data_IF_890920780804
#
_entry.id   IF_890920780804
#
_cell.length_a   1.000
_cell.length_b   1.000
_cell.length_c   1.000
_cell.angle_alpha   90.00
_cell.angle_beta   90.00
_cell.angle_gamma   90.00
#
_symmetry.space_group_name_H-M   'P 1'
#
loop_
_entity.id
_entity.type
_entity.pdbx_description
1 polymer ?
#
# COMPACT_ATOMS: atom_id res chain seq x y z
N UNK A 1 16.90 -13.63 10.81
CA UNK A 1 15.73 -13.25 11.72
C UNK A 1 14.51 -12.83 11.00
N UNK A 2 13.22 -13.65 11.12
CA UNK A 2 11.89 -12.91 10.20
C UNK A 2 11.59 -11.82 10.55
N UNK A 3 11.37 -11.32 9.12
CA UNK A 3 10.66 -9.85 8.63
C UNK A 3 9.40 -9.85 9.71
N UNK A 4 8.82 -8.65 9.97
CA UNK A 4 7.51 -8.48 10.26
C UNK A 4 6.06 -9.11 9.81
N UNK A 5 6.88 -8.35 8.25
CA UNK A 5 6.15 -9.07 7.07
C UNK A 5 6.45 -8.32 5.53
N UNK A 6 5.73 -8.57 5.00
CA UNK A 6 6.40 -7.41 3.53
C UNK A 6 5.26 -6.80 3.29
N UNK A 7 5.54 -5.57 2.40
CA UNK A 7 5.15 -4.44 2.09
C UNK A 7 5.11 -4.33 0.85
N UNK A 8 4.62 -3.54 0.06
CA UNK A 8 3.95 -3.29 -1.28
C UNK A 8 3.99 -1.71 -1.00
N UNK A 9 4.93 -0.77 -1.73
CA UNK A 9 4.51 0.63 -1.87
C UNK A 9 4.45 0.88 -3.13
N UNK A 10 3.45 1.48 -3.54
CA UNK A 10 2.78 1.99 -4.88
C UNK A 10 2.77 3.21 -4.72
N UNK A 11 3.47 4.30 -5.48
CA UNK A 11 3.51 6.08 -5.42
C UNK A 11 4.28 6.26 -6.65
N UNK A 12 4.25 6.83 -7.05
CA UNK A 12 4.59 7.67 -8.41
C UNK A 12 6.02 8.67 -8.03
N UNK A 13 5.90 9.28 -6.73
CA UNK A 13 6.66 9.64 -5.94
C UNK A 13 8.02 8.90 -5.90
N UNK A 14 9.01 9.06 -6.29
CA UNK A 14 10.25 8.45 -6.01
C UNK A 14 11.15 8.68 -3.99
N UNK A 15 10.91 10.18 -3.89
CA UNK A 15 10.93 10.79 -2.60
C UNK A 15 9.80 9.91 -2.21
N UNK A 16 8.87 10.56 -2.21
CA UNK A 16 8.09 9.27 -0.74
C UNK A 16 8.07 7.36 -0.82
N UNK A 17 8.19 6.72 -2.07
CA UNK A 17 8.69 5.60 -2.16
C UNK A 17 9.85 5.88 -0.91
N UNK A 18 11.20 6.33 -1.20
CA UNK A 18 12.29 6.12 -0.64
C UNK A 18 12.27 6.47 0.75
N UNK A 19 11.02 7.11 0.91
CA UNK A 19 10.94 7.88 2.59
C UNK A 19 10.11 6.58 3.34
N UNK A 20 9.24 6.10 2.34
CA UNK A 20 8.29 4.67 3.23
C UNK A 20 9.08 3.98 3.31
N UNK A 21 9.92 3.19 2.58
CA UNK A 21 11.08 2.06 2.29
C UNK A 21 11.97 2.74 3.80
N UNK A 22 12.29 3.60 4.22
CA UNK A 22 13.24 3.42 5.30
C UNK A 22 12.37 4.03 6.82
N UNK A 23 11.34 4.45 6.60
CA UNK A 23 10.34 3.94 7.84
C UNK A 23 10.02 2.92 8.12
N UNK A 24 9.37 2.06 6.44
CA UNK A 24 8.98 0.81 7.05
C UNK A 24 9.83 0.03 7.43
N UNK A 25 11.03 -0.02 6.78
CA UNK A 25 12.26 -1.03 6.71
C UNK A 25 12.97 -1.07 8.58
N UNK A 26 12.60 0.21 9.14
CA UNK A 26 13.22 0.71 10.55
C UNK A 26 12.15 0.13 11.44
N UNK A 27 10.33 -0.44 10.90
CA UNK A 27 9.72 -1.04 11.87
C UNK A 27 9.91 -2.21 11.76
N UNK A 28 10.54 -3.24 10.41
CA UNK A 28 11.41 -4.03 10.57
C UNK A 28 10.49 -4.81 9.61
N UNK A 29 9.47 -4.08 8.60
CA UNK A 29 9.07 -5.06 7.16
C UNK A 29 9.84 -5.12 6.35
N UNK A 30 10.17 -6.07 5.63
CA UNK A 30 10.52 -5.80 3.88
C UNK A 30 9.72 -5.03 3.05
N UNK A 31 10.12 -4.25 2.06
CA UNK A 31 9.48 -3.29 1.65
C UNK A 31 9.85 -3.76 0.34
N UNK A 32 8.94 -3.63 -0.81
CA UNK A 32 8.72 -3.53 -2.02
C UNK A 32 8.41 -2.22 -2.64
N UNK A 33 8.82 -1.72 -3.59
CA UNK A 33 7.90 -1.20 -4.53
C UNK A 33 7.60 -0.88 -5.75
N UNK A 34 6.65 0.06 -6.07
CA UNK A 34 6.00 -0.27 -7.69
C UNK A 34 5.96 1.65 -7.72
N UNK A 35 6.56 1.58 -9.10
CA UNK A 35 5.65 3.36 -9.64
C UNK A 35 4.74 4.03 -9.99
N UNK A 36 3.79 2.72 -10.03
CA UNK A 36 2.53 2.76 -10.55
C UNK A 36 2.06 0.95 -10.28
N UNK A 37 0.48 1.49 -10.81
CA UNK A 37 -0.28 0.30 -10.64
C UNK A 37 0.18 -1.11 -11.49
N UNK A 38 0.67 -0.90 -12.83
CA UNK A 38 1.09 -1.93 -13.84
C UNK A 38 2.46 -2.87 -13.32
N UNK A 39 3.46 -2.00 -12.16
CA UNK A 39 4.42 -2.20 -12.04
C UNK A 39 4.25 -3.10 -10.58
N UNK A 40 2.91 -3.03 -9.75
CA UNK A 40 2.55 -3.08 -8.79
C UNK A 40 1.78 -4.55 -8.87
N UNK A 41 1.14 -4.61 -9.93
CA UNK A 41 0.68 -6.13 -10.30
C UNK A 41 2.15 -6.91 -11.02
N UNK A 42 2.86 -6.87 -11.75
CA UNK A 42 4.15 -7.87 -11.72
C UNK A 42 4.61 -7.49 -10.49
N UNK A 43 4.87 -7.09 -9.55
CA UNK A 43 5.93 -7.06 -7.92
C UNK A 43 4.86 -7.74 -7.34
N UNK A 44 3.80 -7.82 -7.34
CA UNK A 44 2.80 -9.08 -6.60
C UNK A 44 2.72 -10.39 -6.96
N UNK A 45 2.91 -10.68 -7.77
CA UNK A 45 3.14 -11.78 -8.31
C UNK A 45 4.35 -12.82 -7.96
N UNK A 46 5.72 -12.01 -7.58
CA UNK A 46 6.77 -12.56 -7.17
C UNK A 46 7.00 -12.50 -5.85
N UNK A 47 6.52 -11.45 -5.02
CA UNK A 47 6.68 -10.81 -3.65
C UNK A 47 5.63 -11.23 -2.45
N UNK A 48 4.40 -11.70 -3.47
CA UNK A 48 3.60 -11.98 -2.25
C UNK A 48 3.43 -11.17 -0.59
N UNK A 49 3.23 -9.95 -0.94
CA UNK A 49 3.00 -8.50 0.54
C UNK A 49 1.74 -9.53 1.14
N UNK A 50 2.15 -8.97 2.11
CA UNK A 50 1.20 -9.06 3.72
C UNK A 50 -0.17 -7.38 3.46
N UNK A 51 0.56 -6.49 2.55
CA UNK A 51 -0.05 -4.80 2.89
C UNK A 51 0.52 -4.39 1.55
N UNK A 52 -0.72 -3.52 0.79
CA UNK A 52 -0.42 -2.82 0.10
C UNK A 52 -0.67 -1.53 0.38
N UNK A 53 -0.08 -0.23 0.39
CA UNK A 53 0.29 1.13 0.64
C UNK A 53 -0.19 1.44 -0.93
N UNK A 54 -1.16 2.39 -1.62
CA UNK A 54 -1.41 2.56 -2.73
C UNK A 54 -1.73 3.82 -2.90
N UNK A 55 -0.87 4.77 -3.63
CA UNK A 55 -1.54 6.25 -3.91
C UNK A 55 -2.39 5.80 -4.94
N UNK A 56 -3.50 6.77 -5.16
CA UNK A 56 -4.59 6.67 -5.91
C UNK A 56 -4.31 7.31 -7.44
N UNK A 57 -3.07 8.54 -7.29
CA UNK A 57 -2.81 9.38 -8.71
C UNK A 57 -1.99 8.73 -9.42
N UNK A 58 -1.55 8.34 -10.27
CA UNK A 58 -0.84 7.67 -10.92
C UNK A 58 -0.42 7.71 -12.79
N UNK A 59 0.30 7.99 -12.80
CA UNK A 59 0.73 7.92 -14.50
C UNK A 59 0.59 6.35 -15.13
N UNK A 60 0.23 5.82 -15.79
CA UNK A 60 -0.05 4.35 -16.66
C UNK A 60 -1.18 3.63 -16.21
N UNK A 61 -1.26 3.65 -14.83
CA UNK A 61 -2.31 2.50 -14.11
C UNK A 61 -2.57 3.42 -13.22
N UNK A 62 -3.63 3.59 -12.52
CA UNK A 62 -3.99 4.74 -11.23
C UNK A 62 -4.15 3.46 -10.16
N UNK A 63 -4.53 3.85 -9.01
CA UNK A 63 -4.75 3.71 -8.02
C UNK A 63 -6.48 2.85 -8.27
N UNK A 64 -7.51 3.13 -8.48
CA UNK A 64 -8.27 3.12 -8.99
C UNK A 64 -8.59 1.70 -9.96
N UNK A 65 -7.76 1.91 -11.04
CA UNK A 65 -7.29 0.32 -12.06
C UNK A 65 -6.82 -0.88 -11.48
N UNK A 66 -5.82 -0.35 -10.67
CA UNK A 66 -5.18 -1.31 -9.83
C UNK A 66 -6.13 -2.33 -9.33
N UNK A 67 -6.70 -1.23 -8.35
CA UNK A 67 -7.48 -2.29 -7.34
C UNK A 67 -8.70 -2.80 -8.28
N UNK A 68 -9.46 -2.30 -8.88
CA UNK A 68 -10.26 -3.33 -9.63
C UNK A 68 -9.23 -4.58 -10.49
N UNK A 69 -8.22 -4.28 -11.00
CA UNK A 69 -6.98 -5.59 -11.73
C UNK A 69 -7.23 -6.32 -10.56
N UNK A 70 -7.36 -6.31 -9.78
CA UNK A 70 -6.78 -7.21 -8.04
C UNK A 70 -8.04 -7.81 -7.34
N UNK A 71 -9.39 -7.20 -7.93
CA UNK A 71 -10.76 -7.01 -7.32
C UNK A 71 -10.83 -8.86 -8.29
N UNK A 72 -11.42 -9.77 -6.75
CA UNK A 72 -11.79 -10.73 -7.10
C UNK A 72 -10.41 -11.93 -7.13
N UNK A 73 -9.52 -11.33 -7.30
CA UNK A 73 -8.30 -12.41 -6.92
C UNK A 73 -8.54 -13.28 -5.40
N UNK A 74 -7.88 -14.61 -5.73
CA UNK A 74 -8.08 -15.21 -4.00
C UNK A 74 -7.25 -14.80 -3.69
N UNK A 75 -7.00 -14.46 -1.87
CA UNK A 75 -5.88 -14.07 -1.11
C UNK A 75 -5.07 -12.59 -2.00
N UNK A 76 -6.03 -11.87 -2.41
CA UNK A 76 -5.90 -10.46 -2.10
C UNK A 76 -5.24 -9.75 -0.75
N UNK A 77 -4.26 -9.17 -0.47
CA UNK A 77 -3.51 -8.31 0.94
C UNK A 77 -4.06 -7.31 0.96
N UNK A 78 -4.59 -6.93 2.53
CA UNK A 78 -5.17 -5.43 2.02
C UNK A 78 -4.82 -4.59 1.85
N UNK A 79 -5.64 -3.60 1.13
CA UNK A 79 -5.27 -1.98 0.83
C UNK A 79 -5.40 -1.20 1.44
N UNK A 80 -4.33 -0.16 1.62
CA UNK A 80 -4.31 0.79 2.06
C UNK A 80 -4.16 2.30 1.24
N UNK A 81 -5.00 2.66 1.06
CA UNK A 81 -4.94 4.05 0.40
C UNK A 81 -3.95 5.40 1.23
N UNK A 82 -3.29 5.69 0.19
CA UNK A 82 -2.28 7.18 0.82
C UNK A 82 -3.18 8.36 -0.38
N UNK A 83 -3.65 9.15 -0.09
CA UNK A 83 -3.98 10.40 -0.70
C UNK A 83 -4.27 11.72 0.31
N UNK A 84 -3.96 12.70 -0.84
CA UNK A 84 -3.91 13.93 0.26
C UNK A 84 -5.29 14.62 -0.59
N UNK A 85 -6.29 13.86 -0.47
CA UNK A 85 -7.65 14.16 -1.57
C UNK A 85 -8.43 14.66 0.04
N UNK A 86 -9.40 15.38 -0.08
CA UNK A 86 -9.81 16.27 1.17
C UNK A 86 -10.95 15.16 2.34
N UNK A 87 -11.46 14.10 1.40
CA UNK A 87 -12.44 13.01 1.61
C UNK A 87 -11.19 11.65 1.74
N UNK A 88 -10.54 11.23 2.37
CA UNK A 88 -9.72 9.63 2.72
C UNK A 88 -10.57 9.03 2.28
N UNK A 89 -11.56 9.12 3.11
CA UNK A 89 -12.55 7.63 3.06
C UNK A 89 -13.41 7.32 2.17
N UNK A 90 -13.63 8.61 1.68
CA UNK A 90 -14.92 8.72 0.35
C UNK A 90 -13.72 7.64 -0.81
N UNK A 91 -12.28 7.99 -0.95
CA UNK A 91 -11.69 7.44 -1.83
C UNK A 91 -11.30 6.18 -1.44
N UNK A 92 -10.84 5.82 -0.46
CA UNK A 92 -11.10 4.18 -0.10
C UNK A 92 -12.20 3.70 -0.55
N UNK A 93 -13.41 3.75 -0.19
CA UNK A 93 -14.46 3.16 -0.43
C UNK A 93 -14.91 3.54 -2.22
N UNK A 94 -14.66 4.17 -2.54
CA UNK A 94 -14.36 3.99 -4.20
C UNK A 94 -13.74 2.98 -4.67
N UNK A 95 -12.49 2.66 -4.09
CA UNK A 95 -11.65 1.85 -4.81
C UNK A 95 -11.72 0.45 -4.20
N UNK A 96 -12.58 0.06 -3.00
CA UNK A 96 -12.96 -1.18 -2.29
C UNK A 96 -12.19 -1.69 -1.48
N UNK A 97 -10.99 -0.06 -1.07
CA UNK A 97 -9.99 -0.50 0.08
C UNK A 97 -10.16 -0.86 1.22
N UNK A 98 -9.41 -1.53 1.95
CA UNK A 98 -9.44 -1.51 3.61
C UNK A 98 -9.63 -0.90 4.66
N UNK A 99 -8.58 0.52 3.96
CA UNK A 99 -8.48 1.33 4.95
C UNK A 99 -7.92 2.86 4.06
N UNK A 100 -7.38 3.77 5.26
CA UNK A 100 -6.84 4.85 4.05
C UNK A 100 -6.08 5.71 5.23
N UNK A 101 -4.82 6.14 4.30
CA UNK A 101 -4.47 7.42 5.48
C UNK A 101 -3.89 8.68 4.52
N UNK A 102 -4.09 9.73 5.27
CA UNK A 102 -4.68 10.95 4.32
C UNK A 102 -2.90 12.15 4.20
N UNK A 103 -2.67 12.03 3.49
CA UNK A 103 -1.35 12.80 3.53
C UNK A 103 -1.46 14.30 3.68
N UNK A 104 -0.49 15.09 4.20
CA UNK A 104 0.80 14.51 5.19
C UNK A 104 0.09 13.69 6.47
N UNK A 105 1.16 12.62 6.51
CA UNK A 105 0.74 11.88 8.04
C UNK A 105 2.08 11.98 8.82
N UNK A 106 2.33 11.89 10.26
CA UNK A 106 3.04 11.44 11.34
C UNK A 106 3.36 10.11 11.08
N UNK A 107 4.66 9.88 11.41
CA UNK A 107 5.12 8.42 12.18
C UNK A 107 4.09 7.55 12.47
N UNK A 108 3.66 8.12 13.76
CA UNK A 108 2.94 7.42 14.37
C UNK A 108 1.49 6.81 13.49
N UNK A 109 1.07 7.72 12.66
CA UNK A 109 -0.35 7.41 12.11
C UNK A 109 0.62 6.34 10.59
N UNK A 110 1.43 6.35 10.34
CA UNK A 110 1.54 5.24 9.20
C UNK A 110 1.72 3.94 10.18
N UNK A 111 2.60 4.04 10.81
CA UNK A 111 3.44 2.68 12.03
C UNK A 111 1.40 2.34 12.55
N UNK A 112 0.82 3.03 13.13
CA UNK A 112 -0.50 2.58 13.71
C UNK A 112 -1.60 1.74 12.60
N UNK A 113 -1.52 1.91 11.18
CA UNK A 113 -1.83 2.06 10.48
C UNK A 113 -1.38 0.83 9.74
N UNK A 114 0.10 0.42 9.48
CA UNK A 114 0.87 -0.68 9.02
C UNK A 114 0.38 -1.99 9.82
N UNK A 115 0.76 -1.26 11.31
CA UNK A 115 0.52 -2.89 12.14
C UNK A 115 -0.85 -3.14 12.65
N UNK A 116 -1.62 -2.36 11.97
CA UNK A 116 -3.08 -2.65 12.40
C UNK A 116 -3.42 -3.58 10.85
N UNK A 117 -2.88 -4.08 10.24
CA UNK A 117 -3.09 -4.55 8.73
C UNK A 117 -2.37 -5.65 7.98
N UNK A 118 -0.75 -4.38 8.69
CA UNK A 118 0.13 -5.81 8.10
C UNK A 118 -0.19 -7.44 9.40
N UNK A 119 -0.44 -6.88 10.47
CA UNK A 119 -0.15 -7.98 11.52
C UNK A 119 -1.17 -8.61 11.53
N UNK A 120 -2.07 -9.06 10.86
CA UNK A 120 -3.61 -9.51 10.75
C UNK A 120 -3.34 -11.04 10.18
N UNK A 121 -3.82 -12.17 10.73
CA UNK A 121 -3.61 -13.63 10.48
C UNK A 121 -3.79 -13.78 8.81
N UNK A 122 -2.86 -14.65 8.52
CA UNK A 122 -3.05 -15.71 7.16
C UNK A 122 -4.68 -16.10 6.95
N UNK A 123 -5.29 -15.88 5.82
CA UNK A 123 -6.47 -16.33 5.69
C UNK A 123 -6.59 -17.42 4.72
#
# INVERSE_FOLDING_TARGET
MKSTGRILVVDDDPDLREFLRLMLTSMGFEVTSAANGREALDVMDGHDPDLILLDMRMPVMSGWEFCRAVDGRDACPPIVVLTAAPDPAARAAEAHADGWLGKPFEYEDLEATVRRFAARPAR
#
